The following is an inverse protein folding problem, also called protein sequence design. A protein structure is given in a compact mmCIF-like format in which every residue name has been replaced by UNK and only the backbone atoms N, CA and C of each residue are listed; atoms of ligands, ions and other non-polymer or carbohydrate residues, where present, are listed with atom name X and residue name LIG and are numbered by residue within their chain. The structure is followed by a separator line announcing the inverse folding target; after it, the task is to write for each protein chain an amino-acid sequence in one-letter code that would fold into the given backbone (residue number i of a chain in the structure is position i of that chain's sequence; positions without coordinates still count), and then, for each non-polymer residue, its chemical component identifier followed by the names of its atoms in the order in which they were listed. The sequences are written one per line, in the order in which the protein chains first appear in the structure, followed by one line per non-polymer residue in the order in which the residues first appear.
data_IF_838937858998
#
_entry.id   IF_838937858998
#
_cell.length_a   1.000
_cell.length_b   1.000
_cell.length_c   1.000
_cell.angle_alpha   90.00
_cell.angle_beta   90.00
_cell.angle_gamma   90.00
#
_symmetry.space_group_name_H-M   'P 1'
#
loop_
_entity.id
_entity.type
_entity.pdbx_description
1 polymer ?
#
# COMPACT_ATOMS: atom_id res chain seq x y z
N UNK A 1 0.33 15.33 16.87
CA UNK A 1 -0.69 14.65 16.35
C UNK A 1 -0.26 14.02 15.26
N UNK A 2 -0.35 12.60 14.52
CA UNK A 2 -0.32 12.27 13.50
C UNK A 2 -0.84 11.83 12.66
N UNK A 3 -1.17 12.21 11.42
CA UNK A 3 -2.20 12.57 10.35
C UNK A 3 -1.56 11.06 9.62
N UNK A 4 -2.58 10.11 9.52
CA UNK A 4 -2.65 8.75 9.09
C UNK A 4 -3.73 8.66 8.14
N UNK A 5 -3.15 8.46 6.94
CA UNK A 5 -3.98 7.47 5.79
C UNK A 5 -4.53 5.97 5.56
N UNK A 6 -4.93 5.67 5.70
CA UNK A 6 -4.94 4.09 5.66
C UNK A 6 -5.80 3.68 4.08
N UNK A 7 -5.00 3.17 3.69
CA UNK A 7 -5.44 2.15 2.30
C UNK A 7 -5.32 0.94 2.33
N UNK A 8 -6.82 0.67 1.63
CA UNK A 8 -6.80 -1.08 1.61
C UNK A 8 -6.59 -1.33 0.37
N UNK A 9 -6.41 -2.71 -0.04
CA UNK A 9 -6.50 -3.33 -1.64
C UNK A 9 -6.88 -4.54 -1.04
N UNK A 10 -7.43 -5.59 -2.43
CA UNK A 10 -7.41 -6.53 -2.40
C UNK A 10 -6.63 -7.46 -3.35
N UNK A 11 -5.96 -8.71 -3.12
CA UNK A 11 -4.77 -9.03 -3.86
C UNK A 11 -6.02 -9.56 -4.63
N UNK A 12 -5.84 -9.67 -5.73
CA UNK A 12 -6.41 -10.39 -7.09
C UNK A 12 -5.50 -10.87 -8.20
N UNK A 13 -6.09 -11.84 -8.74
CA UNK A 13 -5.27 -12.59 -10.05
C UNK A 13 -5.29 -11.39 -10.96
N UNK A 14 -4.20 -10.81 -11.68
CA UNK A 14 -3.94 -9.77 -12.62
C UNK A 14 -4.29 -10.29 -13.67
N UNK A 15 -4.37 -11.37 -13.95
CA UNK A 15 -5.18 -12.04 -15.23
C UNK A 15 -6.05 -12.10 -15.74
N UNK A 16 -7.38 -12.16 -15.03
CA UNK A 16 -8.31 -12.25 -14.64
C UNK A 16 -9.66 -10.56 -14.80
N UNK A 17 -10.20 -11.47 -15.55
CA UNK A 17 -10.90 -9.60 -15.97
C UNK A 17 -12.28 -10.58 -15.49
N UNK A 18 -12.76 -11.54 -14.32
CA UNK A 18 -14.05 -12.10 -13.39
C UNK A 18 -14.01 -11.03 -12.37
N UNK A 19 -15.28 -11.04 -11.70
CA UNK A 19 -15.72 -9.44 -10.45
C UNK A 19 -14.66 -9.88 -9.65
N UNK A 20 -14.32 -9.20 -8.43
CA UNK A 20 -13.73 -9.36 -7.79
C UNK A 20 -13.78 -9.76 -6.69
N UNK A 21 -14.94 -10.85 -6.14
CA UNK A 21 -15.18 -11.66 -5.39
C UNK A 21 -14.47 -12.80 -5.80
N UNK A 22 -14.43 -13.22 -6.86
CA UNK A 22 -14.48 -14.35 -7.89
C UNK A 22 -12.29 -14.73 -8.02
N UNK A 23 -11.94 -13.20 -7.90
CA UNK A 23 -10.42 -12.86 -9.00
C UNK A 23 -9.59 -12.89 -7.46
N UNK A 24 -10.28 -13.00 -6.49
CA UNK A 24 -9.48 -12.75 -4.95
C UNK A 24 -8.96 -14.23 -5.21
N UNK A 25 -7.33 -13.57 -4.56
CA UNK A 25 -6.89 -14.72 -4.06
C UNK A 25 -6.35 -14.92 -2.92
N UNK A 26 -6.03 -16.40 -2.24
CA UNK A 26 -5.22 -16.79 -0.86
C UNK A 26 -4.01 -16.26 -1.30
N UNK A 27 -3.16 -16.17 -0.13
CA UNK A 27 -1.81 -15.57 0.24
C UNK A 27 -0.37 -17.04 -0.57
N UNK A 28 -0.98 -18.25 -0.24
CA UNK A 28 0.04 -18.71 -1.08
C UNK A 28 -0.67 -19.11 -2.79
N UNK A 29 -1.38 -18.58 -3.45
CA UNK A 29 -1.61 -18.67 -4.60
C UNK A 29 -0.19 -18.29 -5.34
N UNK A 30 -0.30 -19.47 -6.44
CA UNK A 30 0.86 -19.11 -7.15
C UNK A 30 0.63 -18.10 -8.05
N UNK A 31 -0.83 -17.72 -8.75
CA UNK A 31 -0.69 -16.81 -9.27
C UNK A 31 -0.28 -15.26 -9.47
N UNK A 32 -0.04 -15.14 -10.74
CA UNK A 32 0.58 -13.49 -10.28
C UNK A 32 -0.71 -12.24 -9.78
N UNK A 33 -0.06 -11.82 -8.59
CA UNK A 33 -1.55 -10.74 -7.88
C UNK A 33 -1.28 -9.12 -8.18
N UNK A 34 -2.25 -8.17 -7.74
CA UNK A 34 -1.94 -6.98 -8.11
C UNK A 34 -2.59 -6.61 -6.92
N UNK A 35 -2.27 -5.50 -6.04
CA UNK A 35 -3.08 -4.85 -5.23
C UNK A 35 -2.53 -3.24 -5.87
N UNK A 36 -3.83 -3.06 -5.85
CA UNK A 36 -3.79 -1.59 -6.23
C UNK A 36 -4.66 -0.23 -5.73
N UNK A 37 -3.50 0.58 -4.72
CA UNK A 37 -3.97 1.90 -3.85
C UNK A 37 -3.61 2.85 -4.39
N UNK A 38 -5.15 3.49 -4.43
CA UNK A 38 -5.73 4.07 -5.51
C UNK A 38 -6.03 5.68 -4.58
N UNK A 39 -5.99 6.92 -5.33
CA UNK A 39 -5.96 7.83 -4.49
C UNK A 39 -5.30 8.54 -3.34
N UNK A 40 -4.47 8.37 -4.07
CA UNK A 40 -3.29 8.37 -2.68
C UNK A 40 -2.69 9.63 -3.11
N UNK A 41 -2.47 10.91 -1.92
CA UNK A 41 -2.04 12.11 -1.78
C UNK A 41 -0.95 11.99 -0.37
N UNK A 42 0.18 11.97 -1.14
CA UNK A 42 1.37 12.19 -0.13
C UNK A 42 1.10 13.98 1.03
N UNK A 43 1.19 14.89 0.10
CA UNK A 43 0.83 15.75 0.97
C UNK A 43 -0.36 16.02 2.31
N UNK A 44 -1.09 14.90 2.01
CA UNK A 44 -2.39 14.98 3.02
C UNK A 44 -1.93 14.47 4.16
N UNK A 45 -1.35 13.59 4.36
CA UNK A 45 -0.42 12.90 5.14
C UNK A 45 0.66 13.13 5.99
N UNK A 46 0.73 12.34 7.20
CA UNK A 46 2.27 11.68 7.36
C UNK A 46 2.73 10.70 7.01
N UNK A 47 1.94 9.76 7.54
CA UNK A 47 2.17 8.25 7.79
C UNK A 47 0.75 7.53 6.82
N UNK A 48 1.07 6.93 5.61
CA UNK A 48 0.56 5.64 5.39
C UNK A 48 0.34 4.41 5.72
N UNK A 49 -0.94 3.68 6.20
CA UNK A 49 -0.77 2.28 6.42
C UNK A 49 -1.57 1.88 5.02
N UNK A 50 -1.03 0.83 4.22
CA UNK A 50 -1.32 -0.14 3.62
C UNK A 50 -1.68 -1.53 4.27
N UNK A 51 -3.39 -1.18 3.89
CA UNK A 51 -3.56 -2.99 4.48
C UNK A 51 -3.88 -3.59 2.82
N UNK A 52 -3.03 -4.73 3.00
CA UNK A 52 -3.15 -6.03 1.56
C UNK A 52 -4.14 -6.80 2.10
N UNK A 53 -5.80 -7.14 1.25
CA UNK A 53 -6.33 -8.54 1.89
C UNK A 53 -6.33 -9.50 0.75
N UNK A 54 -6.04 -10.28 1.35
CA UNK A 54 -5.84 -11.73 0.61
C UNK A 54 -7.09 -12.80 1.54
N UNK A 55 -7.63 -13.76 0.53
CA UNK A 55 -8.88 -14.16 0.75
C UNK A 55 -8.61 -15.11 2.71
N UNK A 56 -7.44 -15.17 2.97
CA UNK A 56 -7.12 -15.80 4.57
C UNK A 56 -6.29 -15.12 5.12
N UNK A 57 -5.66 -14.00 4.42
CA UNK A 57 -4.39 -13.52 5.33
C UNK A 57 -4.55 -11.94 5.19
N UNK A 58 -4.51 -11.09 5.96
CA UNK A 58 -4.05 -9.43 6.14
C UNK A 58 -2.45 -9.10 6.36
N UNK A 59 -2.11 -8.56 5.48
CA UNK A 59 -1.03 -7.82 5.89
C UNK A 59 -0.65 -6.43 5.59
N UNK A 60 0.04 -5.85 6.40
CA UNK A 60 0.15 -4.21 6.98
C UNK A 60 1.75 -3.59 6.43
N UNK A 61 1.34 -2.52 5.66
CA UNK A 61 2.97 -1.86 5.45
C UNK A 61 2.68 -0.33 6.20
N UNK A 62 4.10 0.31 6.52
CA UNK A 62 3.75 1.26 6.91
C UNK A 62 4.90 2.31 6.38
N UNK A 63 4.67 3.33 5.81
CA UNK A 63 5.19 4.15 5.31
C UNK A 63 5.32 5.71 5.60
N UNK A 64 5.97 6.35 5.40
CA UNK A 64 5.91 8.17 5.79
C UNK A 64 5.64 8.07 4.37
N UNK A 65 4.95 9.54 4.35
CA UNK A 65 4.33 10.03 2.91
C UNK A 65 5.76 10.35 2.11
N UNK A 66 6.49 11.15 2.85
CA UNK A 66 7.59 11.21 1.29
C UNK A 66 8.44 9.67 1.27
N UNK A 67 8.12 8.76 1.72
CA UNK A 67 8.99 7.28 1.23
C UNK A 67 7.98 6.86 0.53
N UNK A 68 6.67 7.37 0.50
CA UNK A 68 5.21 7.05 -0.78
C UNK A 68 5.83 7.77 -2.26
N UNK A 69 6.25 8.93 -1.49
CA UNK A 69 5.93 10.33 -2.58
C UNK A 69 7.43 9.40 -3.57
N UNK A 70 8.23 8.74 -2.54
CA UNK A 70 9.60 9.11 -3.41
C UNK A 70 9.58 7.25 -3.95
N UNK A 71 8.82 6.71 -3.24
CA UNK A 71 8.65 4.82 -4.34
C UNK A 71 8.49 5.10 -5.75
N UNK A 72 9.63 4.03 -6.13
CA UNK A 72 9.58 4.16 -7.68
C UNK A 72 8.21 3.82 -8.42
N UNK A 73 7.77 2.94 -7.42
CA UNK A 73 6.29 2.52 -8.04
C UNK A 73 5.07 2.94 -7.65
N UNK A 74 5.12 3.88 -7.15
CA UNK A 74 3.98 5.36 -7.20
C UNK A 74 4.27 6.40 -8.28
N UNK A 75 2.89 6.32 -9.06
CA UNK A 75 2.83 6.96 -10.49
C UNK A 75 2.17 8.12 -10.06
N UNK A 76 2.45 9.59 -9.52
CA UNK A 76 1.67 10.66 -9.76
C UNK A 76 0.83 10.69 -10.96
N UNK A 77 -0.15 11.69 -10.91
CA UNK A 77 -1.21 12.43 -11.81
C UNK A 77 -2.02 10.96 -12.49
N UNK A 78 -2.57 10.54 -11.24
CA UNK A 78 -3.74 9.82 -11.25
C UNK A 78 -4.76 10.18 -12.87
N UNK A 79 -5.70 9.58 -13.08
CA UNK A 79 -6.77 9.59 -14.29
C UNK A 79 -7.28 10.67 -13.42
N UNK A 80 -8.57 11.20 -14.54
CA UNK A 80 -9.57 12.50 -14.07
C UNK A 80 -9.11 13.68 -14.07
N UNK A 81 -7.81 13.98 -13.88
CA UNK A 81 -7.10 14.86 -13.73
C UNK A 81 -7.34 15.62 -12.28
N UNK A 82 -7.08 14.32 -11.41
CA UNK A 82 -7.11 14.98 -10.11
C UNK A 82 -5.62 15.63 -9.23
N UNK A 83 -5.53 16.67 -9.61
CA UNK A 83 -4.07 17.28 -8.91
C UNK A 83 -4.07 16.63 -7.39
N UNK A 84 -2.69 15.98 -7.30
CA UNK A 84 -2.01 16.17 -6.19
C UNK A 84 -2.32 13.93 -5.78
N UNK A 85 -2.96 13.47 -6.56
CA UNK A 85 -3.51 12.21 -6.71
C UNK A 85 -2.57 11.59 -7.10
N UNK A 86 -2.04 9.41 -6.97
CA UNK A 86 -1.57 9.08 -7.18
C UNK A 86 -2.12 7.58 -7.09
N UNK A 87 -1.43 6.60 -7.72
CA UNK A 87 -1.67 5.33 -7.23
C UNK A 87 -0.39 4.87 -7.37
N UNK A 88 -0.51 3.16 -6.57
CA UNK A 88 0.47 2.81 -6.45
C UNK A 88 0.51 1.06 -6.18
N UNK A 89 0.97 0.44 -6.95
CA UNK A 89 1.09 -1.51 -7.22
C UNK A 89 1.37 -1.88 -6.66
N UNK A 90 0.94 -3.02 -5.31
CA UNK A 90 1.94 -4.16 -5.17
C UNK A 90 1.64 -5.29 -5.42
N UNK A 91 2.42 -5.59 -5.98
CA UNK A 91 2.16 -7.59 -6.96
C UNK A 91 3.24 -8.47 -6.31
N UNK A 92 3.25 -9.11 -6.84
CA UNK A 92 4.13 -10.38 -6.63
C UNK A 92 5.21 -9.99 -7.24
N UNK A 93 5.83 -9.70 -8.24
CA UNK A 93 7.04 -9.03 -8.41
C UNK A 93 7.65 -8.04 -7.89
N UNK A 94 7.36 -6.96 -7.09
CA UNK A 94 7.33 -6.35 -6.12
C UNK A 94 6.85 -6.03 -4.63
N UNK A 95 6.76 -7.10 -4.18
CA UNK A 95 6.42 -7.06 -2.78
C UNK A 95 7.31 -7.16 -2.06
N UNK A 96 8.68 -7.84 -2.58
CA UNK A 96 9.60 -7.97 -1.40
C UNK A 96 10.12 -6.95 -1.35
N UNK A 97 10.05 -5.78 -2.19
CA UNK A 97 10.87 -4.77 -1.85
C UNK A 97 10.01 -3.78 -0.45
N UNK A 98 8.75 -3.93 -0.71
CA UNK A 98 7.86 -3.13 0.52
C UNK A 98 8.45 -4.33 1.71
N UNK A 99 9.10 -5.23 2.02
CA UNK A 99 8.99 -5.98 3.28
C UNK A 99 9.97 -5.24 4.54
N UNK A 100 10.55 -4.21 4.12
CA UNK A 100 11.19 -3.59 5.52
C UNK A 100 10.24 -2.32 5.87
N UNK A 101 9.05 -2.00 5.26
CA UNK A 101 8.03 -1.31 5.70
C UNK A 101 6.29 -2.82 6.54
N UNK A 102 7.17 -3.74 6.35
CA UNK A 102 5.83 -4.87 6.83
C UNK A 102 6.17 -4.75 8.25
N UNK A 103 4.60 -4.46 8.93
CA UNK A 103 4.57 -4.16 10.30
C UNK A 103 3.15 -4.97 10.07
N UNK A 104 3.54 -6.34 11.91
CA UNK A 104 2.12 -6.93 12.76
C UNK A 104 1.03 -5.99 13.17
N UNK A 105 0.22 -6.69 13.36
CA UNK A 105 -0.77 -5.95 13.88
C UNK A 105 -0.58 -5.52 15.44
N UNK A 106 0.49 -5.96 15.63
CA UNK A 106 0.71 -5.75 17.13
C UNK A 106 1.76 -4.47 17.49
N UNK A 107 2.15 -4.43 16.70
CA UNK A 107 3.77 -3.74 16.41
C UNK A 107 3.14 -2.25 15.35
N UNK A 108 1.94 -1.96 15.36
CA UNK A 108 1.23 -1.13 13.73
C UNK A 108 1.75 0.13 14.60
N UNK A 109 1.21 0.50 15.86
CA UNK A 109 1.44 2.23 16.46
C UNK A 109 3.15 1.86 16.52
N UNK A 110 3.80 1.27 16.94
CA UNK A 110 5.10 1.29 17.06
C UNK A 110 5.64 1.78 15.99
N UNK A 111 5.34 0.78 14.62
CA UNK A 111 5.93 1.47 13.48
C UNK A 111 5.35 2.62 12.35
N UNK A 112 3.92 3.05 13.16
CA UNK A 112 3.34 4.19 12.75
C UNK A 112 4.27 5.46 13.16
N UNK A 113 4.79 5.26 14.54
CA UNK A 113 5.61 6.59 15.23
C UNK A 113 6.95 6.62 14.41
N UNK A 114 7.67 5.50 14.28
CA UNK A 114 8.70 5.15 13.52
C UNK A 114 8.80 5.68 11.85
N UNK A 115 8.05 5.84 11.16
CA UNK A 115 7.94 6.23 10.20
C UNK A 115 7.11 7.99 10.31
N UNK A 116 6.81 8.36 11.24
CA UNK A 116 6.52 9.20 11.13
C UNK A 116 7.82 10.16 11.71
N UNK A 117 8.80 9.87 12.26
CA UNK A 117 9.99 9.86 12.56
C UNK A 117 10.83 9.95 11.50
N UNK A 118 10.74 8.95 10.75
CA UNK A 118 11.73 8.85 9.49
C UNK A 118 10.79 10.06 8.19
N UNK A 119 9.38 10.48 8.89
CA UNK A 119 9.16 11.84 7.82
C UNK A 119 9.38 13.33 7.52
N UNK A 120 10.33 13.19 9.03
CA UNK A 120 10.81 14.43 9.82
C UNK A 120 11.73 14.80 10.11
N UNK A 121 12.59 13.46 9.87
CA UNK A 121 14.46 13.63 10.11
C UNK A 121 14.77 13.01 8.82
N UNK A 122 16.22 13.64 8.43
CA UNK A 122 16.88 13.50 7.54
C UNK A 122 17.53 12.15 7.52
#
# INVERSE_FOLDING_TARGET
VIKIEVKASRAVDFDSSEPLYVKALAFDSNKRFDMNFQQVKPACCDVFVWVGVWRDVIKYWVLSAREVQNNRYYSAGQHRGNVGEGQLHVKNSNITEFMCYQSTPRDLILNIRAAYQRQYTQ
#
